data_IF_761700586149
#
_entry.id   IF_761700586149
#
_cell.length_a   1.000
_cell.length_b   1.000
_cell.length_c   1.000
_cell.angle_alpha   90.00
_cell.angle_beta   90.00
_cell.angle_gamma   90.00
#
_symmetry.space_group_name_H-M   'P 1'
#
loop_
_entity.id
_entity.type
_entity.pdbx_description
1 polymer ?
#
# COMPACT_ATOMS: atom_id res chain seq x y z
N UNK A 1 25.04 -9.30 -2.27
CA UNK A 1 24.58 -8.29 -3.55
C UNK A 1 23.06 -9.36 -3.89
N UNK A 2 22.34 -8.67 -4.13
CA UNK A 2 20.85 -9.50 -4.51
C UNK A 2 21.28 -9.62 -5.53
N UNK A 3 20.35 -10.88 -6.07
CA UNK A 3 20.51 -11.54 -7.17
C UNK A 3 19.07 -11.20 -7.73
N UNK A 4 19.38 -10.73 -9.56
CA UNK A 4 18.61 -10.22 -10.15
C UNK A 4 17.47 -10.79 -10.61
N UNK A 5 17.69 -12.14 -10.42
CA UNK A 5 15.94 -12.66 -10.16
C UNK A 5 15.76 -12.69 -9.01
N UNK A 6 15.69 -12.24 -7.61
CA UNK A 6 15.15 -11.79 -6.31
C UNK A 6 14.66 -10.42 -6.50
N UNK A 7 15.83 -9.67 -6.82
CA UNK A 7 15.53 -7.82 -7.48
C UNK A 7 13.84 -8.25 -8.57
N UNK A 8 13.81 -8.82 -9.50
CA UNK A 8 13.10 -9.02 -10.91
C UNK A 8 11.53 -9.71 -10.15
N UNK A 9 11.97 -10.44 -8.83
CA UNK A 9 10.26 -11.62 -8.37
C UNK A 9 10.10 -10.38 -7.45
N UNK A 10 11.00 -9.67 -6.30
CA UNK A 10 10.39 -8.77 -6.09
C UNK A 10 9.48 -7.60 -6.25
N UNK A 11 10.46 -6.66 -6.90
CA UNK A 11 9.95 -5.71 -8.41
C UNK A 11 8.40 -5.78 -8.76
N UNK A 12 8.19 -7.48 -9.43
CA UNK A 12 6.75 -7.66 -10.05
C UNK A 12 5.76 -7.79 -8.78
N UNK A 13 6.02 -8.34 -7.51
CA UNK A 13 5.27 -8.21 -6.38
C UNK A 13 4.80 -6.72 -6.02
N UNK A 14 6.00 -5.94 -5.80
CA UNK A 14 5.60 -4.02 -5.72
C UNK A 14 4.84 -3.38 -6.99
N UNK A 15 5.20 -4.01 -7.85
CA UNK A 15 4.09 -3.76 -9.12
C UNK A 15 2.70 -3.42 -8.99
N UNK A 16 2.51 -4.89 -8.45
CA UNK A 16 1.04 -5.65 -8.40
C UNK A 16 0.25 -4.91 -6.79
N UNK A 17 1.56 -4.41 -6.19
CA UNK A 17 0.76 -3.66 -4.86
C UNK A 17 0.88 -2.29 -5.31
N UNK A 18 1.53 -1.30 -6.00
CA UNK A 18 1.10 -0.34 -6.26
C UNK A 18 -0.09 -0.04 -7.57
N UNK A 19 -0.60 -1.15 -8.38
CA UNK A 19 -2.02 -1.22 -9.01
C UNK A 19 -3.14 -1.18 -7.89
N UNK A 20 -2.89 -2.17 -6.84
CA UNK A 20 -3.68 -2.26 -5.60
C UNK A 20 -3.64 -1.00 -4.90
N UNK A 21 -3.09 -0.23 -4.54
CA UNK A 21 -2.79 1.16 -3.54
C UNK A 21 -3.20 2.11 -4.91
N UNK A 22 -3.38 2.22 -6.24
CA UNK A 22 -4.17 3.23 -6.67
C UNK A 22 -5.68 2.37 -6.91
N UNK A 23 -5.84 1.82 -7.32
CA UNK A 23 -7.46 1.66 -7.02
C UNK A 23 -7.93 1.48 -5.56
N UNK A 24 -7.31 1.70 -4.88
CA UNK A 24 -7.20 2.03 -3.33
C UNK A 24 -7.34 3.07 -2.97
N UNK A 25 -6.95 4.14 -3.71
CA UNK A 25 -7.37 5.45 -3.56
C UNK A 25 -8.36 6.02 -4.43
N UNK A 26 -8.56 5.26 -5.64
CA UNK A 26 -9.61 5.55 -6.31
C UNK A 26 -11.25 5.25 -5.53
N UNK A 27 -11.35 3.89 -5.32
CA UNK A 27 -11.88 3.84 -4.65
C UNK A 27 -12.65 4.08 -3.37
N UNK A 28 -11.70 4.96 -2.85
CA UNK A 28 -11.88 5.34 -1.36
C UNK A 28 -12.40 6.58 -1.51
N UNK A 29 -11.96 7.79 -2.79
CA UNK A 29 -12.44 9.01 -3.41
C UNK A 29 -14.09 8.57 -3.54
N UNK A 30 -14.43 7.73 -4.51
CA UNK A 30 -15.56 7.02 -5.33
C UNK A 30 -16.27 6.89 -3.88
N UNK A 31 -16.41 6.13 -2.89
CA UNK A 31 -17.07 5.87 -1.69
C UNK A 31 -17.47 6.90 -1.36
N UNK A 32 -16.34 8.03 -0.76
CA UNK A 32 -16.60 9.39 0.06
C UNK A 32 -17.79 10.30 -1.14
N UNK A 33 -17.89 10.25 -2.79
CA UNK A 33 -18.28 10.83 -3.34
C UNK A 33 -19.94 10.38 -3.15
N UNK A 34 -20.37 8.79 -3.46
CA UNK A 34 -21.55 8.06 -3.24
C UNK A 34 -22.26 8.37 -1.60
N UNK A 35 -21.47 8.55 -0.19
CA UNK A 35 -22.02 9.16 0.49
C UNK A 35 -22.27 10.29 0.28
N UNK A 36 -21.86 11.34 0.16
CA UNK A 36 -21.72 12.72 0.05
C UNK A 36 -23.74 12.87 -1.24
N UNK A 37 -23.91 12.15 -2.28
CA UNK A 37 -24.67 11.75 -2.61
C UNK A 37 -25.76 11.34 -2.20
N UNK A 38 -25.61 10.19 -1.04
CA UNK A 38 -26.74 9.91 -0.43
C UNK A 38 -27.13 8.37 -0.75
N UNK A 39 -25.78 8.34 -1.85
CA UNK A 39 -26.10 7.01 -2.78
C UNK A 39 -25.67 5.63 -2.40
N UNK A 40 -26.59 5.18 -1.57
CA UNK A 40 -26.24 3.89 -0.57
C UNK A 40 -26.12 2.43 -1.23
N UNK A 41 -26.24 2.53 -2.30
CA UNK A 41 -25.91 1.12 -3.39
C UNK A 41 -24.57 1.47 -3.66
N UNK A 42 -24.27 2.39 -4.85
CA UNK A 42 -23.03 2.84 -4.83
C UNK A 42 -21.80 2.43 -3.45
N UNK A 43 -22.58 3.14 -2.65
CA UNK A 43 -21.92 3.36 -1.60
C UNK A 43 -21.05 1.75 -0.96
N UNK A 44 -22.05 1.13 -0.94
CA UNK A 44 -22.28 -0.81 -0.83
C UNK A 44 -21.18 -1.39 -1.94
N UNK A 45 -21.34 -0.72 -2.73
CA UNK A 45 -20.45 -1.72 -3.88
C UNK A 45 -18.89 -1.09 -4.07
N UNK A 46 -18.54 0.42 -3.42
CA UNK A 46 -17.29 0.83 -3.64
C UNK A 46 -16.54 0.25 -1.78
N UNK A 47 -17.53 -0.22 -0.82
CA UNK A 47 -16.94 -0.42 0.23
C UNK A 47 -16.34 -1.68 0.16
N UNK A 48 -17.51 -2.63 -1.14
CA UNK A 48 -16.71 -4.18 -1.12
C UNK A 48 -15.11 -4.36 -1.68
N UNK A 49 -15.59 -3.09 -2.79
CA UNK A 49 -14.20 -3.60 -3.99
C UNK A 49 -13.00 -2.90 -3.04
N UNK A 50 -13.47 -1.82 -2.00
CA UNK A 50 -12.23 -1.55 -1.29
C UNK A 50 -11.57 -2.25 -0.22
N UNK A 51 -12.12 -3.79 0.06
CA UNK A 51 -12.15 -4.45 0.86
C UNK A 51 -11.21 -5.42 0.04
N UNK A 52 -11.58 -5.64 -1.08
CA UNK A 52 -10.67 -5.97 -1.84
C UNK A 52 -9.31 -6.10 -2.54
N UNK A 53 -9.66 -4.45 -2.99
CA UNK A 53 -8.03 -4.10 -2.75
C UNK A 53 -7.26 -4.26 -1.90
N UNK A 54 -7.69 -4.26 0.28
CA UNK A 54 -7.37 -4.42 1.13
C UNK A 54 -6.65 -5.79 1.03
N UNK A 55 -7.40 -6.68 1.05
CA UNK A 55 -6.73 -8.16 0.61
C UNK A 55 -5.70 -8.67 0.04
N UNK A 56 -5.55 -7.95 -1.20
CA UNK A 56 -4.81 -7.81 -2.38
C UNK A 56 -3.12 -7.08 -1.84
N UNK A 57 -3.71 -5.76 -0.98
CA UNK A 57 -1.84 -5.21 -0.36
C UNK A 57 -1.70 -6.49 0.61
N UNK A 58 -2.58 -7.03 1.68
CA UNK A 58 -1.91 -7.68 2.68
C UNK A 58 -1.58 -9.21 1.89
N UNK A 59 -1.75 -9.84 0.73
CA UNK A 59 -1.14 -11.03 0.34
C UNK A 59 0.20 -10.46 -0.60
N UNK A 60 0.59 -9.19 -0.93
CA UNK A 60 1.35 -8.86 -1.83
C UNK A 60 2.56 -8.61 -0.68
N UNK A 61 2.52 -7.83 0.44
CA UNK A 61 3.16 -7.85 2.18
C UNK A 61 3.50 -9.55 2.46
N UNK A 62 2.48 -10.20 2.46
CA UNK A 62 2.48 -11.50 2.73
C UNK A 62 3.72 -12.69 1.78
N UNK A 63 3.65 -12.51 0.81
CA UNK A 63 4.36 -12.43 -0.58
C UNK A 63 6.11 -12.34 -0.47
N UNK A 64 6.18 -10.77 0.11
CA UNK A 64 7.10 -10.20 0.16
C UNK A 64 7.75 -10.64 1.20
N UNK A 65 7.53 -10.68 2.21
CA UNK A 65 7.67 -11.20 3.75
C UNK A 65 8.40 -12.58 3.25
N UNK A 66 7.90 -13.62 2.63
CA UNK A 66 7.99 -15.09 2.51
C UNK A 66 9.11 -14.81 1.74
N UNK A 67 9.39 -14.20 0.88
CA UNK A 67 10.73 -13.44 -0.53
C UNK A 67 11.63 -13.73 0.30
N UNK A 68 11.70 -12.57 1.25
CA UNK A 68 12.58 -12.43 2.56
C UNK A 68 13.18 -13.47 3.26
N UNK A 69 12.09 -14.62 3.60
CA UNK A 69 12.72 -15.68 4.75
C UNK A 69 13.14 -16.63 3.85
N UNK A 70 12.87 -16.76 2.11
CA UNK A 70 13.31 -17.85 1.89
C UNK A 70 14.81 -17.79 1.21
N UNK A 71 15.28 -16.19 1.38
CA UNK A 71 16.40 -16.44 0.83
C UNK A 71 17.79 -16.38 2.04
N UNK A 72 19.32 -16.53 1.61
CA UNK A 72 19.96 -16.59 2.86
C UNK A 72 19.87 -15.07 3.64
N UNK A 73 20.52 -15.68 5.05
CA UNK A 73 20.51 -14.06 6.03
C UNK A 73 20.70 -12.71 5.30
N UNK A 74 21.37 -12.84 5.41
CA UNK A 74 22.41 -11.52 4.34
C UNK A 74 21.67 -11.07 3.07
N UNK A 75 21.34 -11.57 2.14
CA UNK A 75 20.20 -11.15 1.14
C UNK A 75 18.96 -11.39 1.58
N UNK A 76 18.34 -11.85 2.30
CA UNK A 76 17.31 -11.72 3.34
C UNK A 76 16.68 -10.53 4.01
N UNK A 77 17.96 -9.87 4.65
CA UNK A 77 18.49 -8.49 5.20
C UNK A 77 18.45 -7.71 4.41
N UNK A 78 19.06 -7.47 3.76
CA UNK A 78 19.09 -6.74 2.25
C UNK A 78 17.90 -6.46 1.20
N UNK A 79 17.25 -7.39 1.02
CA UNK A 79 16.17 -7.09 0.48
C UNK A 79 15.48 -6.46 1.64
N UNK A 80 15.43 -7.10 2.22
CA UNK A 80 14.12 -6.44 3.47
C UNK A 80 14.72 -4.92 4.12
N UNK A 81 16.02 -4.42 4.02
CA UNK A 81 16.71 -2.90 3.98
C UNK A 81 15.84 -2.04 3.01
N UNK A 82 15.69 -2.49 1.38
CA UNK A 82 14.88 -2.42 -0.09
C UNK A 82 13.89 -1.66 0.46
N UNK A 83 13.02 -2.59 0.51
CA UNK A 83 11.79 -2.75 0.83
C UNK A 83 11.20 -1.80 2.03
N UNK A 84 12.07 -1.86 2.97
CA UNK A 84 11.51 -1.02 4.05
C UNK A 84 12.35 0.51 3.74
N UNK A 85 12.69 0.56 2.78
CA UNK A 85 13.55 2.23 1.96
C UNK A 85 13.85 2.85 2.38
N UNK A 86 15.24 1.92 2.76
CA UNK A 86 16.64 2.17 2.75
C UNK A 86 17.29 2.34 1.11
N UNK A 87 17.83 3.29 1.10
CA UNK A 87 18.79 3.96 -0.23
C UNK A 87 19.65 2.57 -0.87
N UNK A 88 19.42 1.89 -2.09
CA UNK A 88 20.76 0.73 -1.85
C UNK A 88 21.51 1.73 -2.53
N UNK A 89 23.01 0.93 -2.17
CA UNK A 89 24.47 1.02 -2.96
C UNK A 89 24.64 0.74 -4.01
N UNK A 90 23.75 -0.34 -4.64
CA UNK A 90 23.94 -1.07 -6.01
C UNK A 90 23.04 -0.36 -6.56
N UNK A 91 23.30 -0.38 -8.11
CA UNK A 91 22.32 0.57 -8.61
C UNK A 91 21.90 -0.52 -9.48
N UNK A 92 21.54 -2.02 -9.10
CA UNK A 92 20.85 -3.04 -9.66
C UNK A 92 19.80 -3.15 -9.22
N UNK A 93 19.58 -2.59 -7.69
CA UNK A 93 18.63 -2.52 -6.83
C UNK A 93 17.73 -1.21 -7.24
N UNK A 94 18.33 -0.20 -7.56
CA UNK A 94 17.66 1.18 -8.22
C UNK A 94 16.30 1.08 -8.64
N UNK A 95 15.92 -0.06 -9.11
CA UNK A 95 14.38 0.17 -9.94
C UNK A 95 13.39 -0.40 -8.67
N UNK A 96 13.96 -1.08 -7.80
CA UNK A 96 13.04 -2.01 -6.81
C UNK A 96 12.84 -0.64 -5.68
N UNK A 97 13.88 -0.09 -5.44
CA UNK A 97 13.89 1.07 -4.49
C UNK A 97 12.92 2.60 -5.11
N UNK A 98 12.69 2.85 -6.40
CA UNK A 98 12.26 3.54 -6.76
C UNK A 98 10.59 3.06 -6.64
N UNK A 99 10.65 2.09 -6.97
CA UNK A 99 9.05 1.44 -6.87
C UNK A 99 8.34 1.09 -5.03
N UNK A 100 9.49 1.21 -4.06
CA UNK A 100 8.83 0.80 -2.91
C UNK A 100 8.53 2.58 -2.68
N UNK A 101 9.23 3.34 -3.12
CA UNK A 101 8.73 4.88 -2.77
C UNK A 101 7.86 5.18 -3.40
N UNK A 102 7.53 4.90 -4.94
CA UNK A 102 6.16 5.28 -5.11
C UNK A 102 5.26 4.80 -4.56
N UNK A 103 5.10 3.06 -4.11
CA UNK A 103 3.88 2.30 -2.97
C UNK A 103 3.74 3.12 -1.95
N UNK A 104 5.01 3.88 -1.45
CA UNK A 104 5.43 4.51 -0.10
C UNK A 104 4.30 5.85 -0.62
N UNK A 105 4.97 6.58 -0.97
CA UNK A 105 3.72 8.30 -1.40
C UNK A 105 2.35 7.73 -1.85
N UNK A 106 2.01 6.69 -2.37
CA UNK A 106 0.57 6.44 -2.59
C UNK A 106 0.01 6.11 -1.59
N UNK A 107 0.24 5.15 -0.75
CA UNK A 107 -0.33 4.24 0.79
C UNK A 107 -0.30 6.02 1.96
N UNK A 108 0.43 6.73 1.36
CA UNK A 108 0.31 8.03 2.56
C UNK A 108 -0.49 8.68 1.50
N UNK A 109 -0.99 9.02 0.54
CA UNK A 109 -2.29 9.55 -0.25
C UNK A 109 -3.68 9.03 0.05
N UNK A 110 -3.39 7.05 0.15
CA UNK A 110 -4.90 6.82 0.53
C UNK A 110 -5.17 6.43 2.15
N UNK A 111 -3.91 6.91 2.82
CA UNK A 111 -4.36 7.05 3.93
C UNK A 111 -5.15 8.04 4.72
N UNK A 112 -4.26 9.22 4.15
CA UNK A 112 -4.88 10.52 3.83
C UNK A 112 -6.56 10.48 3.58
N UNK A 113 -6.99 9.97 2.35
CA UNK A 113 -8.33 10.23 1.68
C UNK A 113 -8.74 9.20 2.52
N UNK A 114 -8.58 7.87 3.06
CA UNK A 114 -9.56 7.33 4.23
C UNK A 114 -9.85 7.82 5.15
N UNK A 115 -9.00 8.61 5.91
CA UNK A 115 -9.09 9.88 7.04
C UNK A 115 -10.37 11.05 6.69
N UNK A 116 -10.12 11.34 5.96
CA UNK A 116 -11.17 12.45 5.59
C UNK A 116 -12.39 11.50 5.11
N UNK A 117 -12.67 10.42 4.31
CA UNK A 117 -13.98 9.83 3.89
C UNK A 117 -14.65 9.78 5.45
N UNK A 118 -13.42 9.31 6.40
CA UNK A 118 -13.88 8.69 8.21
C UNK A 118 -14.34 9.64 8.69
N UNK A 119 -13.96 10.58 8.69
CA UNK A 119 -13.95 12.32 9.50
C UNK A 119 -15.47 12.54 9.21
N UNK A 120 -15.67 12.86 7.68
CA UNK A 120 -17.24 12.99 6.92
C UNK A 120 -17.70 12.28 7.23
N UNK A 121 -17.79 10.50 7.39
CA UNK A 121 -18.68 9.65 7.60
C UNK A 121 -19.26 9.50 9.59
N UNK A 122 -18.12 10.06 10.04
CA UNK A 122 -18.08 9.79 11.82
C UNK A 122 -17.97 10.93 12.64
N UNK A 123 -17.66 12.33 11.75
CA UNK A 123 -17.60 13.50 12.44
C UNK A 123 -16.90 12.97 13.46
N UNK A 124 -17.47 13.37 15.58
CA UNK A 124 -16.74 12.99 16.23
C UNK A 124 -16.57 11.73 16.85
N UNK A 125 -16.77 10.51 15.84
CA UNK A 125 -17.18 9.62 16.09
C UNK A 125 -16.61 8.34 15.12
N UNK A 126 -15.50 9.46 14.19
CA UNK A 126 -14.70 8.99 13.21
C UNK A 126 -13.76 8.09 13.90
N UNK A 127 -12.94 6.90 13.38
CA UNK A 127 -12.04 6.37 13.67
C UNK A 127 -10.58 7.38 14.21
N UNK A 128 -10.49 8.16 13.60
CA UNK A 128 -9.17 9.29 13.73
C UNK A 128 -9.61 10.12 14.70
N UNK A 129 -10.96 10.47 15.41
CA UNK A 129 -11.40 11.51 15.87
C UNK A 129 -10.24 10.99 17.42
N UNK A 130 -9.50 12.21 17.76
CA UNK A 130 -8.60 12.58 18.84
C UNK A 130 -6.56 11.61 18.45
N UNK A 131 -6.62 11.07 17.07
CA UNK A 131 -5.61 10.07 17.38
C UNK A 131 -4.73 11.44 16.28
N UNK A 132 -3.27 12.06 17.20
CA UNK A 132 -2.59 12.85 16.60
C UNK A 132 -1.67 12.17 15.37
N UNK A 133 -1.65 12.86 14.30
CA UNK A 133 -0.60 12.52 13.01
C UNK A 133 0.59 11.86 13.23
N UNK A 134 0.84 10.58 13.00
CA UNK A 134 1.83 10.24 13.45
C UNK A 134 2.89 10.58 12.28
N UNK A 135 3.98 11.39 12.48
CA UNK A 135 4.95 12.05 11.44
C UNK A 135 5.85 10.69 11.33
#
# INVERSE_FOLDING_TARGET
MLSEQTVMSALVTERKMYTALTELLETTGELSEALSRQDQVSFQLYLGMRQDMLNQLAECKAILKKQCAELPEKEGNALRGVLSGETPEDDGVQRLADQVRRNRELWQKAVLADRLANQRLGGKKSFYAGKRPHT
#
